data_IF_365216432527
#
_entry.id   IF_365216432527
#
_cell.length_a   1.000
_cell.length_b   1.000
_cell.length_c   1.000
_cell.angle_alpha   90.00
_cell.angle_beta   90.00
_cell.angle_gamma   90.00
#
_symmetry.space_group_name_H-M   'P 1'
#
loop_
_entity.id
_entity.type
_entity.pdbx_description
1 polymer ?
#
# COMPACT_ATOMS: atom_id res chain seq x y z
N UNK A 1 -0.54 -6.66 18.44
CA UNK A 1 0.42 -7.75 17.63
C UNK A 1 1.22 -7.17 16.46
N UNK A 2 3.05 -7.56 16.66
CA UNK A 2 3.57 -7.05 16.07
C UNK A 2 3.19 -7.66 14.94
N UNK A 3 2.96 -7.11 14.05
CA UNK A 3 3.16 -7.23 12.12
C UNK A 3 4.41 -6.98 11.49
N UNK A 4 5.22 -7.22 12.15
CA UNK A 4 6.76 -7.24 11.31
C UNK A 4 6.42 -7.98 10.09
N UNK A 5 6.89 -7.42 8.80
CA UNK A 5 6.89 -7.38 7.78
C UNK A 5 8.16 -8.45 8.01
N UNK A 6 8.47 -9.88 7.43
CA UNK A 6 9.81 -10.41 7.58
C UNK A 6 9.82 -10.83 5.82
N UNK A 7 11.35 -9.86 5.67
CA UNK A 7 12.06 -10.26 4.23
C UNK A 7 12.00 -11.69 3.57
N UNK A 8 12.72 -12.38 4.96
CA UNK A 8 12.81 -13.66 4.02
C UNK A 8 11.32 -14.88 4.22
N UNK A 9 10.76 -14.22 4.84
CA UNK A 9 9.00 -14.82 4.01
C UNK A 9 9.01 -14.35 2.25
N UNK A 10 8.92 -13.19 2.26
CA UNK A 10 9.21 -12.46 1.24
C UNK A 10 9.73 -12.96 -0.23
N UNK A 11 11.02 -13.35 0.14
CA UNK A 11 12.28 -14.02 -0.57
C UNK A 11 11.78 -15.25 -0.62
N UNK A 12 11.62 -16.36 0.16
CA UNK A 12 11.29 -17.16 -0.11
C UNK A 12 9.73 -18.07 -1.23
N UNK A 13 9.32 -16.86 -0.95
CA UNK A 13 7.73 -17.14 -1.73
C UNK A 13 7.87 -16.41 -3.14
N UNK A 14 8.73 -15.29 -3.29
CA UNK A 14 9.46 -15.03 -4.36
C UNK A 14 10.57 -16.00 -5.43
N UNK A 15 11.15 -16.67 -5.11
CA UNK A 15 11.88 -17.83 -4.97
C UNK A 15 13.48 -16.66 -5.24
N UNK A 16 13.45 -15.59 -4.26
CA UNK A 16 14.94 -14.81 -4.56
C UNK A 16 15.57 -14.41 -3.92
N UNK A 17 16.87 -14.27 -3.76
CA UNK A 17 17.80 -13.68 -2.64
C UNK A 17 17.52 -12.48 -1.84
N UNK A 18 17.19 -12.52 -0.36
CA UNK A 18 17.22 -11.49 0.91
C UNK A 18 17.79 -10.50 -0.01
N UNK A 19 18.85 -10.48 -0.80
CA UNK A 19 19.37 -8.68 -1.36
C UNK A 19 18.25 -8.02 -2.19
N UNK A 20 18.22 -9.01 -3.14
CA UNK A 20 16.98 -8.52 -3.88
C UNK A 20 15.87 -8.22 -4.01
N UNK A 21 15.50 -8.89 -2.46
CA UNK A 21 14.19 -8.46 -2.03
C UNK A 21 14.16 -7.03 -1.27
N UNK A 22 15.35 -6.72 -0.52
CA UNK A 22 15.23 -5.63 0.25
C UNK A 22 15.54 -4.14 -0.66
N UNK A 23 16.19 -4.58 -2.10
CA UNK A 23 16.18 -3.62 -3.11
C UNK A 23 14.78 -3.26 -3.90
N UNK A 24 14.19 -4.52 -3.62
CA UNK A 24 12.49 -4.34 -4.46
C UNK A 24 11.64 -3.83 -3.02
N UNK A 25 12.17 -4.17 -1.68
CA UNK A 25 11.04 -3.48 -1.02
C UNK A 25 11.65 -1.68 -0.78
N UNK A 26 12.86 -1.44 -0.89
CA UNK A 26 13.14 -0.09 -1.26
C UNK A 26 12.67 0.44 -2.28
N UNK A 27 12.41 0.02 -3.42
CA UNK A 27 11.82 0.79 -4.44
C UNK A 27 10.11 1.03 -4.25
N UNK A 28 9.64 -0.37 -3.65
CA UNK A 28 8.36 -0.19 -3.43
C UNK A 28 8.33 0.80 -2.50
N UNK A 29 8.80 0.97 -1.03
CA UNK A 29 8.31 2.03 -0.38
C UNK A 29 8.65 3.68 -0.86
N UNK A 30 9.68 3.62 -1.81
CA UNK A 30 9.63 5.32 -2.36
C UNK A 30 8.56 5.64 -3.77
N UNK A 31 7.97 4.59 -4.21
CA UNK A 31 6.69 4.23 -4.75
C UNK A 31 5.44 4.81 -4.37
N UNK A 32 5.43 3.87 -3.16
CA UNK A 32 4.28 3.95 -1.90
C UNK A 32 4.28 4.87 -1.54
N UNK A 33 5.19 5.54 -0.86
CA UNK A 33 5.31 7.53 -0.29
C UNK A 33 5.11 8.28 -1.03
N UNK A 34 5.19 8.28 -2.03
CA UNK A 34 4.88 9.41 -3.47
C UNK A 34 2.98 9.12 -3.38
N UNK A 35 2.49 7.76 -3.59
CA UNK A 35 1.25 7.72 -4.14
C UNK A 35 1.03 7.54 -2.47
N UNK A 36 0.65 7.48 -1.84
CA UNK A 36 0.23 8.40 -0.37
C UNK A 36 0.14 9.35 0.08
N UNK A 37 1.34 10.27 -0.01
CA UNK A 37 1.07 11.34 -0.53
C UNK A 37 0.27 12.57 -1.06
N UNK A 38 0.24 11.77 -2.37
CA UNK A 38 -0.79 12.02 -3.96
C UNK A 38 -2.34 11.48 -2.90
N UNK A 39 -2.71 10.49 -2.75
CA UNK A 39 -3.72 9.92 -1.97
C UNK A 39 -4.20 10.23 -0.48
N UNK A 40 -3.49 11.07 0.37
CA UNK A 40 -3.79 12.13 1.12
C UNK A 40 -4.57 13.27 0.75
N UNK A 41 -3.52 14.02 -0.42
CA UNK A 41 -4.53 15.27 -0.66
C UNK A 41 -5.62 14.75 -1.69
N UNK A 42 -5.77 13.46 -2.16
CA UNK A 42 -7.21 13.37 -2.75
C UNK A 42 -8.42 13.02 -1.83
N UNK A 43 -8.08 12.64 -0.56
CA UNK A 43 -8.84 12.25 0.50
C UNK A 43 -9.50 13.24 0.93
N UNK A 44 -8.44 14.64 1.60
CA UNK A 44 -8.69 15.43 2.00
C UNK A 44 -9.65 16.52 0.87
N UNK A 45 -9.50 16.25 -0.31
CA UNK A 45 -10.30 17.04 -1.37
C UNK A 45 -11.55 16.45 -1.73
N UNK A 46 -11.90 14.93 -1.30
CA UNK A 46 -13.22 14.11 -1.63
C UNK A 46 -13.05 13.40 -3.31
N UNK A 47 -11.52 14.04 -3.61
CA UNK A 47 -11.27 13.15 -4.85
C UNK A 47 -11.38 11.86 -5.30
N UNK A 48 -12.52 11.37 -5.68
CA UNK A 48 -12.97 10.26 -5.82
C UNK A 48 -11.92 9.32 -7.11
N UNK A 49 -11.63 10.01 -8.10
CA UNK A 49 -11.31 9.60 -9.05
C UNK A 49 -9.55 9.78 -8.63
N UNK A 50 -8.77 10.49 -7.81
CA UNK A 50 -7.96 10.43 -7.88
C UNK A 50 -7.33 9.71 -6.29
N UNK A 51 -8.59 9.40 -5.43
CA UNK A 51 -8.47 8.83 -4.19
C UNK A 51 -8.49 6.96 -5.09
N UNK A 52 -9.31 6.68 -5.97
CA UNK A 52 -9.53 5.58 -7.08
C UNK A 52 -7.86 4.94 -7.27
N UNK A 53 -7.25 5.99 -8.37
CA UNK A 53 -5.73 6.11 -8.83
C UNK A 53 -4.74 5.60 -7.83
N UNK A 54 -4.86 6.34 -6.90
CA UNK A 54 -3.69 6.57 -5.99
C UNK A 54 -3.43 5.02 -5.25
N UNK A 55 -4.62 4.42 -5.07
CA UNK A 55 -5.08 3.17 -3.79
C UNK A 55 -4.47 2.33 -5.23
N UNK A 56 -5.28 2.77 -5.84
CA UNK A 56 -5.05 1.31 -7.04
C UNK A 56 -3.25 1.06 -7.53
N UNK A 57 -2.46 2.04 -7.73
CA UNK A 57 -1.05 1.98 -7.93
C UNK A 57 -0.74 1.20 -6.49
N UNK A 58 -0.90 1.73 -5.38
CA UNK A 58 -0.41 1.16 -4.43
C UNK A 58 -0.55 -0.29 -3.99
N UNK A 59 -2.20 -0.59 -4.46
CA UNK A 59 -2.32 -2.02 -4.31
C UNK A 59 -1.46 -2.93 -4.95
N UNK A 60 -1.50 -2.56 -6.38
CA UNK A 60 -0.36 -3.12 -7.72
C UNK A 60 0.88 -3.47 -6.92
N UNK A 61 1.85 -2.26 -6.55
CA UNK A 61 2.97 -2.56 -6.21
C UNK A 61 3.11 -3.43 -5.06
N UNK A 62 1.92 -3.13 -3.88
CA UNK A 62 2.21 -4.16 -2.97
C UNK A 62 1.42 -5.86 -3.14
N UNK A 63 0.54 -5.58 -4.00
CA UNK A 63 0.81 -6.97 -4.71
C UNK A 63 1.94 -7.79 -5.20
N UNK A 64 2.27 -7.35 -6.06
CA UNK A 64 3.99 -8.17 -6.32
C UNK A 64 4.54 -8.14 -5.82
N UNK A 65 5.09 -7.59 -4.47
CA UNK A 65 5.68 -8.20 -3.22
C UNK A 65 5.35 -9.05 -2.06
N UNK A 66 3.86 -9.75 -2.49
CA UNK A 66 3.27 -10.59 -1.64
C UNK A 66 2.92 -10.23 -0.28
N UNK A 67 2.85 -8.51 0.20
CA UNK A 67 2.18 -7.68 0.79
C UNK A 67 0.96 -7.70 0.98
N UNK A 68 0.07 -8.84 1.34
CA UNK A 68 -1.36 -8.71 1.13
C UNK A 68 -1.61 -7.94 2.19
N UNK A 69 -1.34 -7.01 3.34
CA UNK A 69 -2.28 -6.98 4.12
C UNK A 69 -2.30 -5.09 3.47
N UNK A 70 -1.42 -4.82 2.88
CA UNK A 70 -1.40 -3.48 2.00
C UNK A 70 -2.12 -2.94 0.86
N UNK A 71 -1.93 -4.05 0.00
CA UNK A 71 -2.56 -4.75 -1.35
C UNK A 71 -4.36 -4.75 -1.00
N UNK A 72 -4.49 -5.50 0.17
CA UNK A 72 -5.99 -5.37 0.47
C UNK A 72 -6.57 -4.30 0.88
N UNK A 73 -6.38 -3.25 2.07
CA UNK A 73 -5.97 -2.11 2.33
C UNK A 73 -6.67 -1.28 1.65
N UNK A 74 -5.74 -1.11 0.49
CA UNK A 74 -5.54 -0.14 -0.75
C UNK A 74 -6.88 -0.06 -1.60
N UNK A 75 -6.55 -1.65 -1.52
CA UNK A 75 -7.86 -2.64 -2.36
C UNK A 75 -9.21 -1.79 -1.83
N UNK A 76 -9.34 -1.81 -0.70
CA UNK A 76 -10.61 -1.50 0.07
C UNK A 76 -11.08 0.14 -0.45
N UNK A 77 -10.01 0.88 -0.27
CA UNK A 77 -10.13 2.42 -0.19
C UNK A 77 -10.45 2.51 -1.70
N UNK A 78 -9.92 1.88 -2.91
CA UNK A 78 -9.89 1.87 -4.65
C UNK A 78 -11.46 1.27 -4.75
N UNK A 79 -11.88 -0.42 -4.34
CA UNK A 79 -13.29 -0.41 -4.72
C UNK A 79 -14.09 0.49 -4.10
N UNK A 80 -14.30 1.47 -2.57
CA UNK A 80 -15.25 1.93 -2.39
C UNK A 80 -15.17 2.92 -3.16
N UNK A 81 -13.30 3.83 -3.64
CA UNK A 81 -14.00 4.89 -4.47
C UNK A 81 -14.37 4.99 -5.85
N UNK A 82 -14.17 3.92 -6.54
CA UNK A 82 -15.17 3.30 -7.71
C UNK A 82 -16.35 3.06 -7.65
N UNK A 83 -16.58 2.87 -6.77
CA UNK A 83 -18.30 2.65 -6.37
C UNK A 83 -18.70 3.65 -5.84
N UNK A 84 -18.37 4.94 -5.33
CA UNK A 84 -18.61 6.69 -5.24
C UNK A 84 -19.90 6.17 -4.05
N UNK A 85 -18.47 4.89 -2.72
CA UNK A 85 -19.49 4.72 -2.24
C UNK A 85 -19.32 5.86 -1.07
N UNK A 86 -20.31 5.69 -0.13
CA UNK A 86 -20.11 6.36 1.20
C UNK A 86 -18.92 5.32 2.46
N UNK A 87 -17.79 5.60 2.69
CA UNK A 87 -16.48 5.34 3.04
C UNK A 87 -15.89 5.95 4.00
N UNK A 88 -15.04 5.43 5.00
CA UNK A 88 -14.44 6.07 5.80
C UNK A 88 -12.43 5.98 5.41
N UNK A 89 -12.59 6.77 3.91
CA UNK A 89 -11.46 7.16 3.29
C UNK A 89 -10.51 7.45 4.58
N UNK A 90 -10.32 8.31 5.31
CA UNK A 90 -9.40 8.85 6.29
C UNK A 90 -9.19 7.71 6.59
N UNK A 91 -9.45 7.24 7.72
CA UNK A 91 -9.53 6.32 8.73
C UNK A 91 -8.81 5.05 7.80
N UNK A 92 -9.55 5.07 7.03
CA UNK A 92 -8.97 3.20 6.10
C UNK A 92 -7.22 4.04 5.62
N UNK A 93 -7.23 5.18 4.92
CA UNK A 93 -5.70 5.74 4.80
C UNK A 93 -4.89 5.54 5.93
N UNK A 94 -5.12 6.36 7.16
CA UNK A 94 -4.16 5.83 8.02
C UNK A 94 -3.84 4.89 8.27
N UNK A 95 -4.76 4.05 8.26
CA UNK A 95 -4.30 2.17 8.42
C UNK A 95 -3.25 1.87 7.39
N UNK A 96 -3.59 2.31 6.57
CA UNK A 96 -2.76 1.87 4.89
C UNK A 96 -1.08 2.81 5.18
N UNK A 97 -1.56 3.80 5.34
CA UNK A 97 -0.01 4.31 6.08
C UNK A 97 0.92 4.03 7.06
N UNK A 98 0.24 3.48 8.34
CA UNK A 98 0.74 2.79 9.56
C UNK A 98 1.36 1.21 8.75
N UNK A 99 0.70 0.45 7.85
CA UNK A 99 0.81 -0.54 7.29
C UNK A 99 2.30 -0.79 6.84
N UNK A 100 1.98 0.50 5.77
CA UNK A 100 3.99 1.04 5.29
C UNK A 100 4.65 1.44 6.17
N UNK A 101 4.52 2.53 7.01
CA UNK A 101 5.49 3.11 8.04
C UNK A 101 6.50 1.82 8.73
N UNK A 102 5.34 0.70 9.26
CA UNK A 102 5.63 -0.59 9.82
C UNK A 102 7.05 -1.55 9.08
N UNK A 103 7.08 -1.10 7.82
CA UNK A 103 8.10 -1.97 7.43
C UNK A 103 9.60 -1.25 7.55
N UNK A 104 9.97 -2.38 8.31
CA UNK A 104 11.84 -1.95 8.72
C UNK A 104 12.61 -2.92 8.03
N UNK A 105 13.43 -2.04 6.98
CA UNK A 105 14.69 -2.92 6.03
C UNK A 105 15.94 -2.24 7.05
#
# INVERSE_FOLDING_TARGET
>A
MNNKIDLQTIADELDFDLEDVEMLVEVFLSEANKSLESLKKAVDANNLEDIFKYAHSIKGSASNLTLQEISNTAKKIEDNARKNSVFDYKTTFEILKQLIDNIKI
#
